data_IF_673221419484
#
_entry.id   IF_673221419484
#
_cell.length_a   1.000
_cell.length_b   1.000
_cell.length_c   1.000
_cell.angle_alpha   90.00
_cell.angle_beta   90.00
_cell.angle_gamma   90.00
#
_symmetry.space_group_name_H-M   'P 1'
#
loop_
_entity.id
_entity.type
_entity.pdbx_description
1 polymer ?
#
# COMPACT_ATOMS: atom_id res chain seq x y z
N UNK A 1 0.37 9.23 24.72
CA UNK A 1 1.44 8.98 24.16
C UNK A 1 1.43 7.55 23.30
N UNK A 2 1.10 7.44 22.04
CA UNK A 2 1.08 6.10 21.22
C UNK A 2 2.13 5.35 21.29
N UNK A 3 2.67 3.94 22.00
CA UNK A 3 3.99 3.38 21.46
C UNK A 3 4.08 2.86 20.10
N UNK A 4 5.31 3.47 19.87
CA UNK A 4 5.71 2.84 18.71
C UNK A 4 5.43 1.58 18.07
N UNK A 5 4.41 0.83 17.03
CA UNK A 5 4.31 -0.36 16.82
C UNK A 5 5.32 -0.59 16.09
N UNK A 6 5.99 -2.34 16.84
CA UNK A 6 7.26 -2.86 17.20
C UNK A 6 7.68 -3.88 15.97
N UNK A 7 8.46 -4.05 15.25
CA UNK A 7 8.77 -4.65 13.73
C UNK A 7 9.79 -5.75 14.23
N UNK A 8 9.48 -6.67 13.94
CA UNK A 8 11.00 -7.72 13.52
C UNK A 8 10.82 -7.96 12.24
N UNK A 9 11.97 -7.87 11.79
CA UNK A 9 12.55 -8.41 10.08
C UNK A 9 13.22 -9.95 9.84
N UNK A 10 12.88 -10.49 9.28
CA UNK A 10 13.21 -11.73 9.01
C UNK A 10 13.35 -11.84 7.98
N UNK A 11 14.77 -12.09 7.14
CA UNK A 11 15.40 -12.33 5.81
C UNK A 11 16.57 -13.05 5.53
N UNK A 12 17.30 -13.74 5.45
CA UNK A 12 18.48 -14.40 5.25
C UNK A 12 19.78 -13.84 4.89
N UNK A 13 19.39 -12.82 3.75
CA UNK A 13 20.02 -12.47 3.53
C UNK A 13 20.65 -10.98 4.39
N UNK A 14 21.38 -10.87 5.17
CA UNK A 14 21.85 -9.57 6.13
C UNK A 14 22.00 -8.43 6.06
N UNK A 15 21.98 -8.26 4.57
CA UNK A 15 21.64 -6.86 3.96
C UNK A 15 20.87 -6.10 3.89
N UNK A 16 19.83 -6.97 3.57
CA UNK A 16 18.28 -7.27 3.19
C UNK A 16 17.87 -6.60 4.28
N UNK A 17 17.72 -7.57 5.82
CA UNK A 17 17.61 -7.07 6.52
C UNK A 17 17.66 -6.34 7.12
N UNK A 18 19.12 -5.73 7.22
CA UNK A 18 19.58 -4.05 7.70
C UNK A 18 18.74 -2.99 7.17
N UNK A 19 18.61 -2.85 5.48
CA UNK A 19 18.03 -2.29 4.69
C UNK A 19 16.81 -1.82 4.97
N UNK A 20 15.84 -2.92 5.51
CA UNK A 20 15.02 -2.96 5.77
C UNK A 20 14.46 -2.40 7.07
N UNK A 21 15.42 -2.69 7.93
CA UNK A 21 15.47 -2.36 9.44
C UNK A 21 15.53 -0.92 9.43
N UNK A 22 16.73 -0.07 8.75
CA UNK A 22 16.45 1.49 8.61
C UNK A 22 15.15 2.01 7.81
N UNK A 23 14.87 1.01 7.02
CA UNK A 23 13.41 1.75 6.57
C UNK A 23 12.64 2.10 8.03
N UNK A 24 12.42 0.71 8.64
CA UNK A 24 11.60 0.59 9.86
C UNK A 24 11.78 1.76 10.54
N UNK A 25 12.48 2.13 11.07
CA UNK A 25 13.11 3.29 12.43
C UNK A 25 13.23 4.45 11.56
N UNK A 26 13.19 4.72 10.23
CA UNK A 26 12.75 5.88 9.72
C UNK A 26 11.50 6.15 9.49
N UNK A 27 10.55 5.01 9.57
CA UNK A 27 8.71 5.50 9.57
C UNK A 27 8.46 5.74 10.80
N UNK A 28 7.68 6.81 10.88
CA UNK A 28 7.02 7.01 11.84
C UNK A 28 5.75 6.37 12.84
N UNK A 29 6.39 6.03 13.89
CA UNK A 29 5.93 5.66 14.56
C UNK A 29 6.06 4.15 14.45
N UNK A 30 6.76 3.77 14.20
CA UNK A 30 7.36 2.15 14.13
C UNK A 30 9.15 2.03 14.66
N UNK A 31 9.58 0.78 15.32
CA UNK A 31 10.82 0.82 15.75
C UNK A 31 11.45 -0.77 15.36
N UNK A 32 12.24 -1.06 15.00
CA UNK A 32 12.99 -2.01 14.75
C UNK A 32 13.13 -2.63 16.42
N UNK A 33 13.05 -4.54 16.63
CA UNK A 33 12.92 -5.06 17.43
C UNK A 33 13.80 -5.93 17.34
N UNK A 34 14.66 -5.96 16.21
CA UNK A 34 15.54 -6.71 15.19
C UNK A 34 15.46 -7.69 14.52
N UNK A 35 16.48 -8.40 14.05
CA UNK A 35 16.42 -9.52 12.74
C UNK A 35 16.50 -10.46 13.04
N UNK A 36 16.41 -11.44 12.26
CA UNK A 36 16.58 -12.70 11.76
C UNK A 36 16.51 -13.48 11.00
N UNK A 37 17.87 -13.89 10.34
CA UNK A 37 18.24 -15.48 9.20
C UNK A 37 17.22 -16.23 8.98
N UNK A 38 16.51 -16.70 9.85
CA UNK A 38 16.18 -18.47 9.64
C UNK A 38 14.72 -18.27 10.38
N UNK A 39 13.59 -19.30 10.22
CA UNK A 39 12.82 -19.36 11.42
C UNK A 39 13.07 -19.66 12.52
N UNK A 40 14.47 -20.68 12.76
CA UNK A 40 14.50 -20.79 14.32
C UNK A 40 14.92 -19.68 15.02
N UNK A 41 15.34 -18.59 14.41
CA UNK A 41 16.25 -17.31 14.67
C UNK A 41 15.36 -16.36 14.90
N UNK A 42 13.49 -16.62 14.52
CA UNK A 42 12.78 -15.57 13.90
C UNK A 42 11.59 -15.95 15.26
N UNK A 43 11.32 -17.48 15.66
CA UNK A 43 10.71 -17.90 16.61
C UNK A 43 11.71 -17.39 18.46
N UNK A 44 12.25 -17.36 18.09
CA UNK A 44 13.48 -17.36 19.45
C UNK A 44 13.17 -15.88 19.77
N UNK A 45 13.14 -14.69 18.77
CA UNK A 45 12.56 -13.31 19.11
C UNK A 45 11.65 -13.08 19.41
N UNK A 46 10.48 -14.27 18.77
CA UNK A 46 9.55 -14.25 19.03
C UNK A 46 8.79 -14.15 20.13
N UNK A 47 9.00 -15.10 20.91
CA UNK A 47 9.10 -15.92 22.25
C UNK A 47 9.37 -14.95 23.00
N UNK A 48 10.18 -14.02 23.31
CA UNK A 48 10.99 -12.96 24.17
C UNK A 48 10.05 -11.64 24.03
N UNK A 49 9.99 -11.18 22.56
CA UNK A 49 9.71 -9.33 22.25
C UNK A 49 8.34 -9.44 21.53
N UNK A 50 7.56 -10.33 21.44
CA UNK A 50 6.13 -10.21 20.72
C UNK A 50 5.99 -8.98 19.92
N UNK A 51 6.60 -8.50 19.17
CA UNK A 51 6.51 -7.42 17.90
C UNK A 51 4.83 -7.40 17.51
N UNK A 52 4.93 -6.37 16.88
CA UNK A 52 2.97 -5.89 16.68
C UNK A 52 2.85 -6.65 15.24
N UNK A 53 4.47 -6.40 14.16
CA UNK A 53 4.50 -6.75 13.16
C UNK A 53 5.78 -7.67 12.83
N UNK A 54 5.65 -8.40 11.39
CA UNK A 54 7.17 -9.08 11.01
C UNK A 54 7.06 -8.89 9.60
N UNK A 55 8.06 -8.38 9.22
CA UNK A 55 8.61 -8.24 7.68
C UNK A 55 9.00 -8.97 7.40
N UNK A 56 8.69 -10.46 6.47
CA UNK A 56 8.97 -11.39 6.45
C UNK A 56 9.36 -12.25 4.94
N UNK A 57 10.43 -13.14 4.87
CA UNK A 57 10.68 -13.34 3.25
C UNK A 57 10.28 -14.89 3.45
N UNK A 58 9.63 -15.34 2.47
CA UNK A 58 9.12 -16.30 1.95
C UNK A 58 10.63 -18.03 1.83
N UNK A 59 10.97 -17.31 1.56
CA UNK A 59 12.61 -18.37 1.58
C UNK A 59 13.52 -18.01 2.75
N UNK A 60 13.35 -18.86 3.59
CA UNK A 60 14.51 -19.27 4.59
C UNK A 60 15.18 -20.10 4.98
N UNK A 61 16.50 -20.36 5.28
CA UNK A 61 17.40 -21.86 4.74
C UNK A 61 17.04 -22.77 5.63
N UNK A 62 16.26 -22.53 6.76
CA UNK A 62 15.68 -23.55 7.51
C UNK A 62 14.05 -24.34 7.31
N UNK A 63 13.48 -23.32 6.76
CA UNK A 63 12.34 -23.62 6.33
C UNK A 63 11.45 -22.33 5.76
N UNK A 64 9.79 -22.58 4.92
CA UNK A 64 9.26 -21.77 4.32
C UNK A 64 8.69 -20.53 5.28
N UNK A 65 8.96 -18.97 5.30
CA UNK A 65 8.17 -18.28 5.76
C UNK A 65 6.41 -18.18 5.40
N UNK A 66 6.16 -18.48 4.21
CA UNK A 66 5.06 -18.80 3.89
C UNK A 66 3.99 -19.60 4.93
N UNK A 67 4.76 -20.66 5.30
CA UNK A 67 4.11 -21.12 6.44
C UNK A 67 4.13 -21.42 7.72
N UNK A 68 5.14 -20.15 7.68
CA UNK A 68 5.79 -19.55 9.22
C UNK A 68 4.40 -18.67 9.63
N UNK A 69 3.88 -17.42 8.91
CA UNK A 69 2.92 -16.92 8.52
C UNK A 69 1.26 -17.42 9.86
N UNK A 70 1.25 -18.93 9.34
CA UNK A 70 0.27 -19.20 10.33
C UNK A 70 0.60 -19.81 12.16
N UNK A 71 1.58 -19.94 11.94
CA UNK A 71 2.31 -20.07 13.35
C UNK A 71 2.48 -19.21 14.07
N UNK A 72 2.43 -18.01 13.99
CA UNK A 72 3.22 -17.17 15.16
C UNK A 72 1.70 -15.89 15.16
N UNK A 73 1.29 -15.27 15.94
CA UNK A 73 0.39 -15.03 16.65
C UNK A 73 0.53 -12.65 15.84
N UNK A 74 1.87 -12.25 15.82
CA UNK A 74 1.80 -11.31 14.92
C UNK A 74 1.13 -11.01 13.54
N UNK A 75 1.09 -9.56 13.43
CA UNK A 75 0.90 -9.82 11.67
C UNK A 75 1.72 -9.65 10.73
N UNK A 76 1.44 -10.23 9.52
CA UNK A 76 2.47 -10.72 8.77
C UNK A 76 2.42 -9.70 7.39
N UNK A 77 3.35 -9.21 6.58
CA UNK A 77 3.99 -8.19 5.87
C UNK A 77 4.86 -9.58 5.06
N UNK A 78 4.60 -9.90 3.77
CA UNK A 78 5.35 -10.85 3.07
C UNK A 78 6.35 -9.79 2.49
N UNK A 79 7.39 -9.80 2.40
CA UNK A 79 8.48 -8.98 1.70
C UNK A 79 9.67 -10.21 0.70
N UNK A 80 9.26 -10.41 -0.48
CA UNK A 80 9.93 -11.99 -0.61
C UNK A 80 10.50 -11.12 -2.32
N UNK A 81 11.82 -11.89 -3.23
CA UNK A 81 11.38 -12.28 -4.44
C UNK A 81 10.72 -13.77 -4.91
N UNK A 82 9.41 -14.20 -4.42
CA UNK A 82 8.26 -15.30 -4.80
C UNK A 82 7.38 -14.03 -5.16
N UNK A 83 6.87 -14.66 -6.34
CA UNK A 83 5.89 -13.99 -7.26
C UNK A 83 4.45 -14.32 -7.61
N UNK A 84 5.09 -15.87 -7.59
CA UNK A 84 4.21 -16.95 -8.38
C UNK A 84 2.60 -16.77 -7.50
N UNK A 85 1.75 -16.86 -8.05
CA UNK A 85 0.11 -16.93 -7.87
C UNK A 85 0.06 -17.93 -6.47
N UNK A 86 0.58 -18.76 -6.82
CA UNK A 86 0.15 -20.54 -5.81
C UNK A 86 0.52 -19.66 -4.06
N UNK A 87 2.09 -19.09 -4.24
CA UNK A 87 2.90 -18.67 -2.81
C UNK A 87 2.12 -17.60 -2.65
N UNK A 88 1.49 -16.33 -3.32
CA UNK A 88 0.97 -15.18 -3.18
C UNK A 88 -0.62 -15.69 -2.33
N UNK A 89 -1.13 -16.44 -2.96
CA UNK A 89 -2.50 -17.13 -2.47
C UNK A 89 -2.11 -17.69 -1.05
N UNK A 90 -1.41 -18.52 -0.74
CA UNK A 90 -1.10 -19.48 0.49
C UNK A 90 -0.55 -18.36 1.42
N UNK A 91 0.11 -17.49 1.30
CA UNK A 91 0.26 -16.25 2.13
C UNK A 91 -0.77 -15.65 2.43
N UNK A 92 -1.47 -14.80 1.67
CA UNK A 92 -2.82 -14.17 1.88
C UNK A 92 -3.86 -15.33 2.71
N UNK A 93 -3.79 -16.64 2.58
CA UNK A 93 -4.79 -17.43 3.05
C UNK A 93 -4.43 -17.91 4.24
N UNK A 94 -3.25 -17.59 4.61
CA UNK A 94 -2.24 -17.97 5.75
C UNK A 94 -2.75 -16.69 7.11
N UNK A 95 -3.04 -15.44 6.45
CA UNK A 95 -3.26 -14.62 7.51
C UNK A 95 -2.22 -13.24 7.16
N UNK A 96 -1.68 -13.32 6.11
CA UNK A 96 -0.53 -12.03 6.20
C UNK A 96 -1.32 -10.95 5.08
N UNK A 97 -1.06 -9.67 6.09
CA UNK A 97 -1.85 -8.58 5.78
C UNK A 97 -1.73 -7.64 4.55
N UNK A 98 -0.44 -8.31 3.55
CA UNK A 98 -0.02 -7.33 2.54
C UNK A 98 1.20 -8.45 2.26
N UNK A 99 1.62 -8.35 1.28
CA UNK A 99 2.66 -8.55 0.26
C UNK A 99 3.59 -7.73 -0.71
N UNK A 100 4.69 -7.59 -0.53
CA UNK A 100 5.95 -6.92 -1.43
C UNK A 100 6.57 -7.82 -1.93
N UNK A 101 7.13 -7.83 -3.65
CA UNK A 101 7.12 -8.27 -4.28
C UNK A 101 8.97 -7.35 -4.74
N UNK A 102 10.45 -8.22 -4.10
CA UNK A 102 11.90 -7.52 -4.92
C UNK A 102 11.72 -8.05 -5.93
N UNK A 103 12.69 -6.68 -6.33
CA UNK A 103 12.87 -5.54 -6.14
C UNK A 103 11.68 -4.03 -5.79
N UNK A 104 11.34 -3.62 -4.97
CA UNK A 104 10.94 -2.34 -5.12
C UNK A 104 11.81 -0.93 -4.47
N UNK A 105 10.90 -0.09 -4.31
CA UNK A 105 11.76 0.82 -3.79
C UNK A 105 11.31 1.32 -2.37
N UNK A 106 12.25 2.25 -1.61
CA UNK A 106 11.70 2.02 -0.38
C UNK A 106 10.67 2.81 -0.07
N UNK A 107 10.12 4.11 -1.03
CA UNK A 107 9.30 4.17 -0.40
C UNK A 107 7.35 3.06 -0.35
N UNK A 108 8.07 2.36 -1.01
CA UNK A 108 7.01 1.27 -0.93
C UNK A 108 6.52 0.58 -0.03
N UNK A 109 7.33 0.33 0.83
CA UNK A 109 7.80 -0.30 2.12
C UNK A 109 6.93 0.49 3.52
N UNK A 110 7.81 1.57 2.86
CA UNK A 110 7.31 2.77 4.11
C UNK A 110 5.55 2.81 3.58
N UNK A 111 5.06 3.06 3.06
CA UNK A 111 3.85 3.18 2.43
C UNK A 111 2.67 1.95 2.89
N UNK A 112 4.03 0.75 3.02
CA UNK A 112 2.55 -0.57 3.51
C UNK A 112 3.09 0.00 5.27
N UNK A 113 4.11 -0.10 5.65
CA UNK A 113 3.89 0.52 7.39
C UNK A 113 2.81 1.59 7.36
N UNK A 114 2.85 2.87 6.80
CA UNK A 114 1.62 3.68 7.16
C UNK A 114 0.30 2.87 7.07
N UNK A 115 -0.03 2.15 5.88
CA UNK A 115 -1.38 1.88 5.60
C UNK A 115 -1.44 0.72 6.88
N UNK A 116 -0.32 -0.47 7.38
CA UNK A 116 -0.29 -0.91 8.51
C UNK A 116 -0.50 -0.32 9.80
N UNK A 117 -0.14 0.83 10.32
CA UNK A 117 -0.51 2.00 11.19
C UNK A 117 -1.99 2.54 11.14
N UNK A 118 -2.50 2.62 10.08
CA UNK A 118 -3.71 3.19 10.09
C UNK A 118 -4.98 2.44 9.76
N UNK A 119 -4.44 0.79 9.81
CA UNK A 119 -5.36 -0.18 9.44
C UNK A 119 -5.30 -0.36 11.66
N UNK A 120 -4.24 -0.72 12.10
CA UNK A 120 -4.30 -0.93 13.59
C UNK A 120 -5.10 -0.11 14.27
N UNK A 121 -4.09 1.47 13.90
CA UNK A 121 -5.30 2.51 14.62
C UNK A 121 -7.03 2.57 14.25
N UNK A 122 -7.57 2.40 12.56
CA UNK A 122 -8.57 2.22 13.14
C UNK A 122 -9.21 0.68 14.00
N UNK A 123 -8.87 -0.05 14.17
CA UNK A 123 -9.14 -1.21 15.19
C UNK A 123 -8.63 -1.28 16.83
N UNK A 124 -8.18 0.04 17.35
CA UNK A 124 -7.55 0.14 18.26
C UNK A 124 -8.85 1.64 19.13
N UNK A 125 -10.11 0.98 19.34
CA UNK A 125 -11.02 1.24 19.50
C UNK A 125 -11.64 0.57 20.70
N UNK A 126 -11.93 1.13 21.89
CA UNK A 126 -12.59 0.43 23.12
C UNK A 126 -14.21 0.46 22.80
N UNK A 127 -14.44 1.10 21.77
CA UNK A 127 -16.20 0.87 21.33
C UNK A 127 -15.87 -0.19 20.40
N UNK A 128 -17.01 -0.84 19.92
CA UNK A 128 -17.57 -1.59 19.50
C UNK A 128 -17.79 -0.57 17.41
N UNK A 129 -17.01 -1.34 16.89
CA UNK A 129 -17.13 -0.94 15.78
C UNK A 129 -17.72 -1.23 14.96
N UNK A 130 -18.93 -0.01 14.27
CA UNK A 130 -19.72 -0.38 13.03
C UNK A 130 -19.43 -0.43 11.88
N UNK A 131 -20.29 -1.18 10.71
CA UNK A 131 -19.89 -1.90 9.94
C UNK A 131 -19.21 -0.60 8.97
N UNK A 132 -19.16 0.71 8.70
CA UNK A 132 -18.47 1.91 8.27
C UNK A 132 -16.63 1.59 9.00
N UNK A 133 -16.45 1.70 10.38
CA UNK A 133 -15.40 1.69 10.92
C UNK A 133 -14.94 0.09 10.35
N UNK A 134 -15.30 -1.27 10.74
CA UNK A 134 -14.46 -1.94 9.77
C UNK A 134 -13.94 -1.68 8.63
N UNK A 135 -14.88 -1.20 8.03
CA UNK A 135 -14.41 -1.52 6.20
C UNK A 135 -13.09 -0.19 5.97
N UNK A 136 -13.48 1.22 6.94
CA UNK A 136 -12.36 1.65 6.82
C UNK A 136 -10.92 1.18 7.06
N UNK A 137 -11.09 0.70 8.07
CA UNK A 137 -9.94 -0.30 8.46
C UNK A 137 -9.05 -1.03 7.77
N UNK A 138 -10.04 -2.18 7.03
CA UNK A 138 -9.99 -2.82 6.03
C UNK A 138 -9.16 -2.30 4.86
N UNK A 139 -9.99 -1.05 4.55
CA UNK A 139 -9.65 -0.42 3.34
C UNK A 139 -7.66 -0.03 3.35
N UNK A 140 -8.00 0.93 4.60
CA UNK A 140 -6.67 1.02 4.68
C UNK A 140 -5.72 0.51 4.57
N UNK A 141 -5.27 -1.05 4.34
CA UNK A 141 -4.90 -1.93 4.13
C UNK A 141 -4.15 -1.89 2.58
N UNK A 142 -5.26 -1.60 2.26
CA UNK A 142 -5.30 -1.53 0.45
C UNK A 142 -3.96 -0.90 -0.11
N UNK A 143 -3.38 -0.94 -0.82
CA UNK A 143 -2.16 -0.29 -1.66
C UNK A 143 -3.17 0.48 -2.90
N UNK A 144 -2.55 1.73 -2.71
CA UNK A 144 -3.48 2.53 -4.14
C UNK A 144 -4.06 3.72 -2.98
N UNK A 145 -4.56 3.81 -1.95
CA UNK A 145 -4.92 4.65 -0.67
C UNK A 145 -3.66 4.93 -0.22
N UNK A 146 -2.63 5.47 -0.52
CA UNK A 146 -2.15 6.72 0.45
C UNK A 146 -3.04 7.41 0.98
N UNK A 147 -3.24 7.43 2.30
CA UNK A 147 -4.04 8.47 3.05
C UNK A 147 -4.07 9.94 2.73
N UNK A 148 -5.05 10.60 1.95
CA UNK A 148 -4.85 11.69 1.93
C UNK A 148 -3.62 12.62 2.35
N UNK A 149 -2.40 12.28 2.49
CA UNK A 149 -1.16 13.15 2.58
C UNK A 149 -1.43 13.64 1.11
N UNK A 150 -2.11 14.91 1.18
CA UNK A 150 -0.83 15.87 -0.54
C UNK A 150 -0.76 14.83 -1.54
N UNK A 151 -1.85 14.91 -2.18
CA UNK A 151 -1.70 14.66 -3.66
C UNK A 151 -1.04 15.77 -3.81
N UNK A 152 -0.08 16.07 -4.44
CA UNK A 152 0.09 17.00 -5.74
C UNK A 152 -0.60 18.23 -5.74
N UNK A 153 -0.81 19.55 -4.92
CA UNK A 153 -1.68 20.32 -5.30
C UNK A 153 -2.52 20.56 -6.48
N UNK A 154 -1.72 20.03 -8.19
CA UNK A 154 -2.05 20.52 -9.23
C UNK A 154 -3.11 19.04 -9.46
N UNK A 155 -2.80 17.68 -9.06
CA UNK A 155 -3.56 16.64 -9.22
C UNK A 155 -4.75 16.30 -8.17
N UNK A 156 -4.62 17.24 -7.13
CA UNK A 156 -5.98 17.73 -6.37
C UNK A 156 -6.97 18.56 -7.10
N UNK A 157 -6.23 19.38 -7.81
CA UNK A 157 -6.91 20.34 -8.95
C UNK A 157 -8.12 19.82 -10.09
N UNK A 158 -7.14 18.76 -10.35
CA UNK A 158 -7.72 17.56 -11.63
C UNK A 158 -8.91 17.01 -10.80
N UNK A 159 -8.54 16.82 -9.80
CA UNK A 159 -9.86 15.99 -9.34
C UNK A 159 -11.20 16.18 -8.84
N UNK A 160 -10.73 17.44 -8.52
CA UNK A 160 -11.97 18.81 -8.18
C UNK A 160 -12.41 19.25 -9.44
N UNK A 161 -11.90 19.74 -10.69
CA UNK A 161 -12.22 19.89 -11.69
C UNK A 161 -13.38 19.36 -12.59
N UNK A 162 -12.98 17.50 -12.03
CA UNK A 162 -13.58 16.36 -12.38
C UNK A 162 -14.90 16.20 -12.22
N UNK A 163 -15.07 16.34 -10.66
CA UNK A 163 -15.77 16.30 -9.62
C UNK A 163 -16.84 17.26 -9.71
N UNK A 164 -16.49 18.58 -10.36
CA UNK A 164 -17.54 19.57 -10.37
C UNK A 164 -18.41 19.55 -11.55
N UNK A 165 -17.81 18.30 -12.40
CA UNK A 165 -18.55 18.07 -13.68
C UNK A 165 -19.52 16.83 -13.74
N UNK A 166 -20.63 17.13 -14.34
CA UNK A 166 -21.89 15.89 -14.86
C UNK A 166 -21.46 15.60 -15.60
N UNK A 167 -20.65 15.89 -16.91
CA UNK A 167 -19.90 15.68 -18.11
C UNK A 167 -18.50 15.11 -17.74
N UNK A 168 -18.39 14.15 -19.20
CA UNK A 168 -16.49 13.71 -19.29
C UNK A 168 -15.90 14.97 -19.25
N UNK A 169 -15.23 15.13 -19.43
CA UNK A 169 -13.68 16.06 -19.65
C UNK A 169 -12.39 15.58 -20.52
N UNK A 170 -12.25 16.56 -21.59
CA UNK A 170 -11.16 16.19 -22.08
C UNK A 170 -9.83 16.82 -21.46
N UNK A 171 -8.40 16.36 -21.32
CA UNK A 171 -7.49 17.33 -20.96
C UNK A 171 -6.79 18.42 -21.28
N UNK A 172 -7.54 18.85 -22.49
CA UNK A 172 -7.24 20.21 -22.48
C UNK A 172 -8.60 21.08 -21.84
N UNK A 173 -9.61 20.49 -21.74
CA UNK A 173 -10.64 21.79 -20.69
C UNK A 173 -10.90 21.56 -19.42
N UNK A 174 -9.89 20.28 -19.01
CA UNK A 174 -9.24 19.74 -17.20
C UNK A 174 -8.11 21.23 -17.45
N UNK A 175 -6.90 20.77 -18.52
CA UNK A 175 -5.72 22.08 -18.58
C UNK A 175 -6.51 23.15 -18.71
N UNK A 176 -7.33 23.90 -18.98
CA UNK A 176 -7.73 25.44 -18.89
C UNK A 176 -8.29 25.37 -17.57
N UNK A 177 -9.66 24.64 -17.10
CA UNK A 177 -10.36 24.94 -15.51
C UNK A 177 -8.76 24.97 -14.71
N UNK A 178 -8.07 23.97 -14.30
CA UNK A 178 -7.14 23.72 -13.15
C UNK A 178 -5.75 25.02 -13.56
N UNK A 179 -5.79 25.53 -14.60
CA UNK A 179 -4.92 26.57 -14.84
C UNK A 179 -3.56 25.60 -15.16
N UNK A 180 -3.73 24.64 -15.50
CA UNK A 180 -2.25 23.88 -16.05
C UNK A 180 -1.57 23.62 -17.44
N UNK A 181 -0.31 23.14 -17.96
CA UNK A 181 -0.42 22.98 -19.69
C UNK A 181 -1.15 21.83 -19.71
N UNK A 182 -1.84 21.48 -21.38
CA UNK A 182 -2.14 20.03 -21.61
C UNK A 182 -1.57 18.44 -21.17
N UNK A 183 -0.09 19.09 -21.16
CA UNK A 183 0.55 18.16 -21.31
C UNK A 183 0.88 17.29 -19.30
N UNK A 184 0.71 18.11 -18.96
CA UNK A 184 0.57 18.69 -17.26
C UNK A 184 -0.82 17.55 -16.82
N UNK A 185 -1.74 17.85 -17.65
CA UNK A 185 -3.09 17.48 -17.40
C UNK A 185 -3.18 16.08 -18.00
N UNK A 186 -2.17 15.54 -19.02
CA UNK A 186 -2.35 14.08 -19.50
C UNK A 186 -1.92 13.26 -18.66
N UNK A 187 -0.92 14.44 -18.18
CA UNK A 187 0.19 13.88 -16.98
C UNK A 187 -0.34 12.67 -15.69
N UNK A 188 -1.27 13.72 -15.21
CA UNK A 188 -2.09 13.55 -14.29
C UNK A 188 -2.67 12.75 -14.55
N UNK A 189 -4.21 12.77 -15.57
CA UNK A 189 -4.89 12.04 -15.39
C UNK A 189 -4.33 10.48 -16.36
N UNK A 190 -3.67 10.26 -16.58
CA UNK A 190 -2.90 9.04 -16.68
C UNK A 190 -2.59 8.25 -15.91
N UNK A 191 -2.21 8.67 -15.01
CA UNK A 191 -1.95 8.31 -13.51
C UNK A 191 -2.72 7.93 -12.81
N UNK A 192 -3.88 9.03 -12.64
CA UNK A 192 -5.16 8.66 -12.12
C UNK A 192 -6.20 7.70 -12.77
N UNK A 193 -6.31 7.27 -14.26
CA UNK A 193 -6.58 6.23 -14.59
C UNK A 193 -6.07 4.92 -14.85
N UNK A 194 -4.28 4.65 -14.42
CA UNK A 194 -3.97 3.69 -14.06
C UNK A 194 -4.41 3.14 -13.13
N UNK A 195 -4.71 4.51 -11.62
CA UNK A 195 -4.62 4.08 -10.40
C UNK A 195 -6.40 3.82 -10.33
N UNK A 196 -7.07 3.67 -11.11
CA UNK A 196 -8.74 3.22 -11.40
C UNK A 196 -9.66 4.13 -10.73
N UNK A 197 -8.92 5.65 -10.69
CA UNK A 197 -9.58 6.76 -10.26
C UNK A 197 -10.60 7.46 -10.90
N UNK A 198 -10.48 7.64 -12.29
CA UNK A 198 -11.31 7.79 -13.55
C UNK A 198 -11.23 6.82 -14.16
N UNK A 199 -12.25 6.84 -15.04
CA UNK A 199 -12.77 6.21 -16.28
C UNK A 199 -12.71 7.06 -17.56
N UNK A 200 -11.93 6.15 -18.61
CA UNK A 200 -11.30 6.78 -19.99
C UNK A 200 -12.36 6.75 -20.50
N UNK A 201 -12.99 7.53 -21.89
CA UNK A 201 -13.62 6.68 -23.11
C UNK A 201 -13.23 7.54 -24.22
N UNK A 202 -13.21 7.06 -24.96
CA UNK A 202 -12.26 7.22 -26.64
C UNK A 202 -14.04 8.03 -27.28
N UNK A 203 -13.97 9.10 -27.57
CA UNK A 203 -14.70 9.83 -28.47
C UNK A 203 -14.16 9.65 -30.06
N UNK A 204 -14.79 9.13 -30.86
CA UNK A 204 -14.69 8.98 -32.30
C UNK A 204 -15.35 10.76 -32.62
N UNK A 205 -15.15 11.89 -33.08
CA UNK A 205 -15.72 13.33 -33.60
C UNK A 205 -16.20 12.66 -34.66
N UNK A 206 -16.89 13.41 -35.60
CA UNK A 206 -17.28 13.54 -37.15
C UNK A 206 -15.88 13.51 -37.94
N UNK A 207 -14.88 14.07 -37.49
CA UNK A 207 -13.97 14.50 -38.48
C UNK A 207 -12.38 14.55 -37.47
N UNK A 208 -11.64 13.71 -37.16
CA UNK A 208 -10.33 13.97 -36.39
C UNK A 208 -9.55 12.75 -35.82
N UNK A 209 -8.85 13.00 -34.85
CA UNK A 209 -8.26 12.18 -34.06
C UNK A 209 -9.44 11.73 -32.80
N UNK A 210 -9.08 10.78 -32.32
CA UNK A 210 -10.10 10.15 -31.13
C UNK A 210 -9.57 10.68 -30.23
N UNK A 211 -10.31 11.56 -28.92
CA UNK A 211 -10.51 12.54 -28.14
C UNK A 211 -10.54 11.49 -26.32
N UNK A 212 -9.70 11.26 -25.69
CA UNK A 212 -9.82 10.96 -24.49
C UNK A 212 -10.75 11.29 -23.37
N UNK A 213 -11.86 10.93 -22.96
CA UNK A 213 -12.44 11.98 -22.23
C UNK A 213 -12.65 11.64 -20.92
N UNK A 214 -12.48 11.64 -19.90
CA UNK A 214 -12.34 11.76 -18.79
C UNK A 214 -13.81 11.70 -17.62
N UNK A 215 -13.72 10.66 -16.61
CA UNK A 215 -14.83 10.75 -15.75
C UNK A 215 -14.68 10.11 -14.45
N UNK A 216 -14.89 10.75 -13.02
CA UNK A 216 -14.90 9.89 -11.79
C UNK A 216 -14.99 8.75 -11.79
N UNK A 217 -14.72 7.50 -11.44
CA UNK A 217 -15.09 6.57 -11.17
C UNK A 217 -16.40 6.75 -9.58
N UNK A 218 -17.56 6.60 -9.93
CA UNK A 218 -18.36 6.25 -8.41
C UNK A 218 -18.23 5.43 -8.01
N UNK A 219 -18.02 4.67 -6.98
CA UNK A 219 -18.23 3.23 -6.38
C UNK A 219 -19.59 3.11 -6.44
N UNK A 220 -20.08 1.91 -6.84
CA UNK A 220 -21.42 1.65 -6.75
C UNK A 220 -21.76 0.99 -5.22
#
# INVERSE_FOLDING_TARGET
MTDDLTVLIVDDDFRIARLHEGIVEQAPGFRAVGTAGSVRAALAVLDTSRPDLVLLDAYLPDGSGVDLVRRIEPDVILVTAADDPATVRRALRGGAVSYLVKPFAPELLTARLAAYAAFRAGLASDRPLDQAGIDRAIHALRPGRVSARERPATEQAVLDALSASDSELSAPEIAERVGVSRATAQRYLGALARDRVVDVQLNYGSTGRPEHRYRILRPR
#
